data_IF_990502951631
#
_entry.id   IF_990502951631
#
_cell.length_a   1.000
_cell.length_b   1.000
_cell.length_c   1.000
_cell.angle_alpha   90.00
_cell.angle_beta   90.00
_cell.angle_gamma   90.00
#
_symmetry.space_group_name_H-M   'P 1'
#
loop_
_entity.id
_entity.type
_entity.pdbx_description
1 polymer ?
#
# COMPACT_ATOMS: atom_id res chain seq x y z
N UNK A 1 24.27 -9.32 -12.51
CA UNK A 1 24.37 -7.82 -11.83
C UNK A 1 23.34 -7.12 -12.89
N UNK A 2 22.43 -6.69 -12.20
CA UNK A 2 21.35 -5.72 -13.65
C UNK A 2 21.74 -4.37 -13.02
N UNK A 3 22.41 -3.58 -14.29
CA UNK A 3 22.83 -2.37 -14.68
C UNK A 3 21.59 -1.45 -14.85
N UNK A 4 20.64 -0.60 -14.17
CA UNK A 4 19.86 0.03 -14.99
C UNK A 4 20.23 1.57 -15.31
N UNK A 5 20.15 1.86 -16.46
CA UNK A 5 20.30 3.21 -17.03
C UNK A 5 18.81 3.34 -16.87
N UNK A 6 18.79 4.90 -16.07
CA UNK A 6 17.94 5.72 -16.33
C UNK A 6 18.28 6.48 -17.19
N UNK A 7 17.61 6.89 -18.30
CA UNK A 7 17.42 8.52 -19.12
C UNK A 7 16.66 9.36 -18.74
N UNK A 8 16.96 9.98 -17.96
CA UNK A 8 16.19 10.67 -17.01
C UNK A 8 15.63 12.61 -17.84
N UNK A 9 16.03 12.68 -18.92
CA UNK A 9 15.94 13.71 -19.24
C UNK A 9 15.22 14.31 -20.41
N UNK A 10 13.92 13.99 -20.02
CA UNK A 10 12.77 14.46 -21.07
C UNK A 10 11.36 13.81 -20.38
N UNK A 11 11.32 13.98 -19.20
CA UNK A 11 9.95 13.38 -19.06
C UNK A 11 9.48 14.49 -17.55
N UNK A 12 9.42 15.79 -17.95
CA UNK A 12 8.44 16.65 -17.07
C UNK A 12 7.72 16.72 -16.47
N UNK A 13 6.36 15.50 -16.79
CA UNK A 13 5.46 15.60 -16.45
C UNK A 13 4.42 14.19 -16.04
N UNK A 14 5.59 13.45 -15.71
CA UNK A 14 4.90 11.68 -15.81
C UNK A 14 5.25 11.37 -14.62
N UNK A 15 4.41 11.15 -13.74
CA UNK A 15 4.80 10.19 -12.34
C UNK A 15 6.11 9.27 -11.98
N UNK A 16 7.36 9.84 -11.91
CA UNK A 16 8.50 9.00 -11.89
C UNK A 16 8.00 7.45 -11.63
N UNK A 17 7.37 7.23 -10.55
CA UNK A 17 7.13 6.22 -10.28
C UNK A 17 6.46 5.37 -11.41
N UNK A 18 5.59 5.44 -12.00
CA UNK A 18 5.00 4.53 -13.22
C UNK A 18 6.34 4.84 -14.15
N UNK A 19 7.25 5.15 -15.02
CA UNK A 19 7.95 5.32 -15.95
C UNK A 19 9.21 4.35 -15.67
N UNK A 20 9.78 3.52 -14.87
CA UNK A 20 10.42 2.43 -14.89
C UNK A 20 10.11 1.56 -15.65
N UNK A 21 11.23 1.37 -16.79
CA UNK A 21 10.98 0.07 -18.14
C UNK A 21 11.28 -1.23 -17.11
N UNK A 22 10.88 -1.14 -15.70
CA UNK A 22 11.08 -2.87 -15.38
C UNK A 22 10.15 -3.83 -16.11
N UNK A 23 9.44 -3.14 -17.02
CA UNK A 23 8.60 -4.45 -17.58
C UNK A 23 9.07 -5.07 -18.87
N UNK A 24 9.92 -4.09 -19.40
CA UNK A 24 10.91 -4.42 -20.88
C UNK A 24 11.57 -5.97 -20.94
N UNK A 25 11.94 -6.22 -19.71
CA UNK A 25 12.39 -7.46 -19.87
C UNK A 25 11.61 -8.89 -18.92
N UNK A 26 10.48 -8.48 -18.12
CA UNK A 26 9.22 -9.42 -17.75
C UNK A 26 8.26 -9.90 -18.69
N UNK A 27 8.46 -9.12 -20.03
CA UNK A 27 7.08 -9.65 -20.68
C UNK A 27 8.31 -11.41 -21.05
N UNK A 28 9.66 -11.96 -20.83
CA UNK A 28 9.81 -12.79 -21.63
C UNK A 28 9.46 -14.31 -20.21
N UNK A 29 9.68 -13.89 -19.22
CA UNK A 29 9.45 -14.28 -18.16
C UNK A 29 8.09 -15.38 -17.91
N UNK A 30 7.70 -16.48 -17.75
CA UNK A 30 6.28 -17.27 -17.72
C UNK A 30 5.52 -16.76 -16.77
N UNK A 31 4.19 -16.58 -16.99
CA UNK A 31 3.04 -15.90 -15.77
C UNK A 31 2.85 -17.13 -14.59
N UNK A 32 2.59 -16.75 -13.65
CA UNK A 32 2.42 -17.76 -12.56
C UNK A 32 0.44 -18.32 -12.92
N UNK A 33 -0.10 -16.87 -13.59
CA UNK A 33 -1.22 -17.05 -14.08
C UNK A 33 -1.34 -18.08 -14.90
N UNK A 34 -1.76 -18.86 -14.88
CA UNK A 34 -1.94 -19.89 -16.07
C UNK A 34 -3.50 -19.80 -16.92
N UNK A 35 -4.30 -18.69 -16.20
CA UNK A 35 -5.77 -18.93 -17.35
C UNK A 35 -5.61 -18.37 -18.26
N UNK A 36 -6.32 -18.51 -19.46
CA UNK A 36 -6.56 -17.78 -20.72
C UNK A 36 -7.03 -16.37 -20.87
N UNK A 37 -7.12 -15.57 -21.24
CA UNK A 37 -7.54 -14.42 -21.72
C UNK A 37 -9.71 -14.47 -21.62
N UNK A 38 -9.72 -15.32 -21.74
CA UNK A 38 -11.29 -15.67 -21.89
C UNK A 38 -11.43 -16.25 -20.25
N UNK A 39 -10.93 -17.18 -19.53
CA UNK A 39 -10.81 -17.76 -18.04
C UNK A 39 -11.06 -16.05 -17.08
N UNK A 40 -9.88 -15.35 -17.90
CA UNK A 40 -9.62 -14.36 -16.71
C UNK A 40 -10.72 -13.45 -16.44
N UNK A 41 -11.18 -12.83 -17.47
CA UNK A 41 -12.24 -12.60 -17.70
C UNK A 41 -14.11 -12.79 -17.29
N UNK A 42 -13.80 -13.81 -17.16
CA UNK A 42 -15.05 -14.94 -16.79
C UNK A 42 -14.83 -14.70 -15.44
N UNK A 43 -13.45 -15.06 -14.84
CA UNK A 43 -13.65 -14.42 -12.88
C UNK A 43 -13.85 -13.00 -12.89
N UNK A 44 -12.79 -12.13 -13.58
CA UNK A 44 -13.25 -11.10 -13.15
C UNK A 44 -14.46 -10.44 -13.37
N UNK A 45 -15.78 -11.03 -13.67
CA UNK A 45 -17.20 -10.58 -13.61
C UNK A 45 -17.65 -11.24 -12.39
N UNK A 46 -17.62 -12.44 -12.20
CA UNK A 46 -18.49 -13.25 -11.35
C UNK A 46 -17.96 -14.11 -10.45
N UNK A 47 -16.51 -14.19 -9.96
CA UNK A 47 -15.71 -14.73 -9.26
C UNK A 47 -16.78 -14.35 -7.80
N UNK A 48 -17.30 -14.68 -7.22
CA UNK A 48 -17.53 -14.83 -5.43
C UNK A 48 -16.57 -13.52 -4.58
N UNK A 49 -15.09 -13.83 -4.85
CA UNK A 49 -14.03 -13.48 -3.75
C UNK A 49 -13.52 -12.08 -4.75
N UNK A 50 -13.59 -10.54 -4.13
CA UNK A 50 -13.20 -9.70 -4.81
C UNK A 50 -11.68 -9.58 -5.19
N UNK A 51 -10.95 -10.74 -4.14
CA UNK A 51 -9.98 -10.18 -4.86
C UNK A 51 -9.43 -11.04 -6.05
N UNK A 52 -9.76 -12.45 -6.64
CA UNK A 52 -9.51 -13.37 -7.45
C UNK A 52 -10.26 -12.16 -8.50
N UNK A 53 -11.04 -11.29 -8.55
CA UNK A 53 -11.60 -10.56 -9.40
C UNK A 53 -10.54 -9.45 -9.72
N UNK A 54 -10.04 -8.98 -8.74
CA UNK A 54 -8.89 -7.82 -8.85
C UNK A 54 -7.75 -8.57 -9.69
N UNK A 55 -7.52 -9.51 -9.09
CA UNK A 55 -6.51 -10.36 -9.64
C UNK A 55 -6.29 -10.67 -11.07
N UNK A 56 -7.44 -11.19 -11.82
CA UNK A 56 -7.61 -11.68 -12.88
C UNK A 56 -7.71 -10.36 -13.47
N UNK A 57 -8.17 -8.75 -13.39
CA UNK A 57 -8.38 -7.40 -14.24
C UNK A 57 -7.28 -7.40 -14.19
N UNK A 58 -5.99 -7.38 -13.19
CA UNK A 58 -4.55 -6.68 -13.10
C UNK A 58 -3.61 -7.67 -14.35
N UNK A 59 -4.14 -8.91 -14.03
CA UNK A 59 -3.16 -10.13 -14.61
C UNK A 59 -3.50 -9.70 -16.45
N UNK A 60 -4.92 -9.18 -16.42
CA UNK A 60 -5.51 -9.03 -18.16
C UNK A 60 -4.52 -8.01 -18.48
N UNK A 61 -4.55 -6.59 -18.04
CA UNK A 61 -4.45 -5.62 -18.11
C UNK A 61 -3.09 -5.66 -18.19
N UNK A 62 -2.22 -6.26 -17.51
CA UNK A 62 -0.37 -6.29 -17.63
C UNK A 62 -0.49 -7.23 -19.46
N UNK A 63 -1.39 -8.13 -19.32
CA UNK A 63 -0.75 -8.71 -20.88
C UNK A 63 -1.14 -8.07 -22.24
N UNK A 64 -2.86 -7.38 -21.65
CA UNK A 64 -2.89 -6.36 -23.04
C UNK A 64 -2.96 -5.59 -22.90
N UNK A 65 -1.98 -4.40 -22.28
CA UNK A 65 -1.74 -3.23 -22.28
C UNK A 65 -3.26 -1.81 -21.80
N UNK A 66 -2.62 -1.09 -23.58
CA UNK A 66 -4.22 -0.67 -23.70
C UNK A 66 -4.94 -1.06 -24.34
N UNK A 67 -4.88 -2.04 -24.96
CA UNK A 67 -5.85 -3.01 -25.32
C UNK A 67 -6.68 -3.52 -24.15
N UNK A 68 -6.38 -3.27 -23.26
CA UNK A 68 -7.61 -3.88 -21.95
C UNK A 68 -8.76 -2.78 -21.50
N UNK A 69 -8.26 -1.27 -21.85
CA UNK A 69 -9.13 -0.77 -21.11
C UNK A 69 -10.28 -0.63 -21.84
N UNK A 70 -11.03 -0.73 -22.63
CA UNK A 70 -12.67 -1.00 -23.21
C UNK A 70 -13.41 -1.94 -22.25
N UNK A 71 -12.62 -2.96 -21.60
CA UNK A 71 -12.90 -4.17 -20.52
C UNK A 71 -12.79 -3.74 -19.40
N UNK A 72 -11.68 -2.82 -19.18
CA UNK A 72 -11.41 -2.03 -17.77
C UNK A 72 -12.50 -1.31 -17.31
N UNK A 73 -12.95 -0.81 -18.30
CA UNK A 73 -14.25 0.39 -18.14
C UNK A 73 -15.37 -0.17 -17.88
N UNK A 74 -15.49 -1.54 -18.65
CA UNK A 74 -16.77 -2.46 -18.85
C UNK A 74 -16.47 -2.99 -17.55
N UNK A 75 -15.98 -3.20 -16.85
CA UNK A 75 -15.57 -3.86 -15.40
C UNK A 75 -15.76 -2.89 -14.12
N UNK A 76 -15.26 -1.55 -14.07
CA UNK A 76 -15.92 -0.71 -13.41
C UNK A 76 -17.40 -0.08 -13.00
N UNK A 77 -17.97 -0.40 -14.33
CA UNK A 77 -19.47 -0.34 -14.18
C UNK A 77 -20.12 -1.38 -13.23
N UNK A 78 -19.32 -2.63 -13.50
CA UNK A 78 -19.96 -3.93 -12.76
C UNK A 78 -19.60 -4.31 -11.41
N UNK A 79 -18.72 -3.33 -11.24
CA UNK A 79 -17.83 -4.27 -10.10
C UNK A 79 -18.35 -3.58 -8.81
N UNK A 80 -19.20 -4.07 -8.03
CA UNK A 80 -19.52 -3.40 -6.61
C UNK A 80 -18.60 -2.96 -5.53
N UNK A 81 -17.60 -3.56 -5.12
CA UNK A 81 -16.58 -3.57 -4.23
C UNK A 81 -16.13 -1.86 -5.10
N UNK A 82 -16.15 -0.91 -4.02
CA UNK A 82 -15.38 0.49 -4.22
C UNK A 82 -13.99 0.42 -4.37
N UNK A 83 -13.39 -0.36 -3.28
CA UNK A 83 -11.67 -0.67 -3.65
C UNK A 83 -11.01 -1.08 -4.79
N UNK A 84 -12.26 -2.61 -5.52
CA UNK A 84 -11.55 -3.08 -6.53
C UNK A 84 -11.78 -1.80 -7.66
N UNK A 85 -13.20 -0.69 -7.97
CA UNK A 85 -13.29 0.31 -8.45
C UNK A 85 -11.99 1.16 -8.99
N UNK A 86 -11.65 2.13 -7.50
CA UNK A 86 -10.66 2.67 -7.27
C UNK A 86 -8.95 2.21 -7.99
N UNK A 87 -9.34 0.35 -7.74
CA UNK A 87 -7.76 -0.17 -8.22
C UNK A 87 -7.69 -0.46 -9.79
N UNK A 88 -9.19 -0.65 -9.95
CA UNK A 88 -9.40 -0.58 -11.68
C UNK A 88 -9.03 0.85 -12.79
N UNK A 89 -8.95 1.86 -11.71
CA UNK A 89 -8.98 3.50 -12.15
C UNK A 89 -7.13 3.45 -12.44
N UNK A 90 -6.64 3.30 -10.88
CA UNK A 90 -4.90 2.77 -11.15
C UNK A 90 -4.31 1.97 -12.08
N UNK A 91 -4.89 0.74 -12.18
CA UNK A 91 -5.05 -0.12 -13.60
C UNK A 91 -4.71 0.49 -14.74
N UNK A 92 -6.41 1.35 -15.27
CA UNK A 92 -6.05 2.21 -16.00
C UNK A 92 -5.07 2.81 -16.28
N UNK A 93 -4.56 3.55 -15.66
CA UNK A 93 -3.79 4.78 -15.51
C UNK A 93 -2.31 3.53 -15.87
N UNK A 94 -2.05 2.90 -15.24
CA UNK A 94 -0.47 2.10 -15.71
C UNK A 94 -0.45 1.44 -17.29
N UNK A 95 -1.28 0.39 -17.58
CA UNK A 95 -1.24 0.23 -19.45
C UNK A 95 -1.91 1.30 -19.71
N UNK A 96 -2.99 2.51 -19.94
CA UNK A 96 -3.24 3.41 -21.00
C UNK A 96 -2.60 4.83 -20.92
N UNK A 97 -2.26 5.18 -19.61
CA UNK A 97 -1.99 6.59 -19.67
C UNK A 97 -3.08 7.54 -19.87
N UNK A 98 -2.56 8.40 -20.73
CA UNK A 98 -3.47 9.36 -21.25
C UNK A 98 -4.22 8.80 -21.62
N UNK A 99 -4.35 7.53 -22.37
CA UNK A 99 -5.67 6.81 -22.53
C UNK A 99 -6.96 6.43 -21.72
N UNK A 100 -6.34 6.48 -20.43
CA UNK A 100 -7.22 6.31 -19.46
C UNK A 100 -8.13 7.48 -18.95
N UNK A 101 -8.10 8.37 -19.61
CA UNK A 101 -8.46 9.60 -19.13
C UNK A 101 -9.90 9.58 -19.01
N UNK A 102 -10.69 9.01 -20.37
CA UNK A 102 -12.42 9.11 -20.10
C UNK A 102 -12.79 8.10 -19.36
N UNK A 103 -12.01 6.93 -18.99
CA UNK A 103 -12.44 6.20 -17.71
C UNK A 103 -12.54 6.44 -16.01
N UNK A 104 -11.16 7.95 -16.41
CA UNK A 104 -11.53 8.08 -14.54
C UNK A 104 -12.57 9.60 -14.97
N UNK A 105 -12.67 10.25 -15.94
CA UNK A 105 -13.23 11.17 -16.10
C UNK A 105 -15.39 10.80 -15.88
N UNK A 106 -15.32 9.05 -16.07
CA UNK A 106 -16.56 9.06 -16.04
C UNK A 106 -16.61 8.16 -14.66
N UNK A 107 -15.98 8.05 -13.53
CA UNK A 107 -15.45 7.59 -12.46
C UNK A 107 -15.95 9.03 -11.29
N UNK A 108 -15.64 10.02 -11.83
CA UNK A 108 -15.77 11.27 -11.24
C UNK A 108 -17.54 11.13 -10.69
N UNK A 109 -18.33 10.37 -11.32
CA UNK A 109 -20.11 9.90 -11.18
C UNK A 109 -20.16 8.94 -10.62
N UNK A 110 -18.97 8.40 -10.07
CA UNK A 110 -18.98 7.27 -9.18
C UNK A 110 -20.32 7.48 -7.70
N UNK A 111 -21.03 6.13 -7.31
CA UNK A 111 -21.85 6.68 -5.75
C UNK A 111 -20.80 6.90 -5.53
N UNK A 112 -19.84 6.07 -4.84
CA UNK A 112 -18.72 5.93 -3.64
C UNK A 112 -17.67 7.53 -4.11
N UNK A 113 -17.74 8.04 -2.76
CA UNK A 113 -17.07 9.33 -2.69
C UNK A 113 -15.30 8.83 -2.45
N UNK A 114 -14.85 7.98 -2.53
CA UNK A 114 -14.12 7.46 -2.44
C UNK A 114 -13.27 7.33 -3.91
N UNK A 115 -13.97 6.41 -4.26
CA UNK A 115 -13.72 6.12 -6.07
C UNK A 115 -13.81 7.76 -6.45
N UNK A 116 -14.29 8.43 -6.28
CA UNK A 116 -14.77 9.79 -6.95
C UNK A 116 -12.84 10.77 -6.74
N UNK A 117 -13.13 10.44 -5.41
CA UNK A 117 -12.11 11.37 -5.03
C UNK A 117 -10.45 10.91 -5.37
N UNK A 118 -10.11 8.97 -5.49
CA UNK A 118 -9.11 8.13 -6.51
C UNK A 118 -9.03 8.99 -7.71
N UNK A 119 -10.44 9.16 -8.40
CA UNK A 119 -10.28 9.80 -9.86
C UNK A 119 -9.76 11.14 -10.05
N UNK A 120 -9.97 11.73 -8.99
CA UNK A 120 -9.35 12.95 -9.24
C UNK A 120 -7.95 12.99 -9.26
N UNK A 121 -7.21 12.54 -8.40
CA UNK A 121 -5.74 12.17 -7.93
C UNK A 121 -5.21 11.33 -9.90
N UNK A 122 -5.71 10.38 -9.97
CA UNK A 122 -5.83 9.71 -11.54
C UNK A 122 -5.56 10.60 -12.31
N UNK A 123 -6.71 11.58 -12.40
CA UNK A 123 -6.83 12.81 -13.48
C UNK A 123 -5.88 13.90 -13.30
N UNK A 124 -5.24 13.84 -12.57
CA UNK A 124 -4.36 15.22 -11.83
C UNK A 124 -3.01 14.41 -12.78
N UNK A 125 -2.44 13.00 -12.03
CA UNK A 125 -1.14 12.41 -12.26
C UNK A 125 -1.50 12.01 -13.80
N UNK A 126 -2.50 11.57 -15.07
CA UNK A 126 -2.65 11.26 -16.04
C UNK A 126 -2.98 12.77 -16.94
N UNK A 127 -3.28 14.23 -17.00
CA UNK A 127 -3.67 14.73 -17.69
C UNK A 127 -3.27 16.48 -16.87
N UNK A 128 -2.85 16.53 -15.92
CA UNK A 128 -2.43 17.77 -15.27
C UNK A 128 -4.05 18.09 -14.33
N UNK A 129 -5.08 17.64 -14.16
CA UNK A 129 -6.49 18.45 -13.76
C UNK A 129 -5.99 18.83 -12.38
N UNK A 130 -5.81 20.18 -12.31
CA UNK A 130 -6.53 20.84 -10.73
C UNK A 130 -7.80 20.79 -10.13
N UNK A 131 -8.35 19.87 -9.78
CA UNK A 131 -9.70 19.11 -9.16
C UNK A 131 -9.74 19.60 -8.09
N UNK A 132 -10.40 19.85 -7.28
CA UNK A 132 -10.73 20.32 -5.57
C UNK A 132 -11.17 18.66 -4.97
N UNK A 133 -10.54 18.40 -3.61
CA UNK A 133 -10.61 17.31 -3.41
C UNK A 133 -12.69 17.27 -3.08
N UNK A 134 -12.60 15.80 -2.88
CA UNK A 134 -14.43 15.65 -2.40
C UNK A 134 -14.18 15.72 -1.09
N UNK A 135 -13.18 16.18 -0.43
CA UNK A 135 -13.42 16.23 0.97
C UNK A 135 -13.35 17.86 1.84
N UNK A 136 -14.39 18.00 2.61
CA UNK A 136 -14.34 19.84 3.14
C UNK A 136 -14.10 19.17 4.23
N UNK A 137 -14.03 18.16 5.16
CA UNK A 137 -14.02 18.16 6.95
C UNK A 137 -12.75 16.82 6.60
N UNK A 138 -12.53 17.16 7.81
CA UNK A 138 -10.99 16.39 8.18
C UNK A 138 -11.14 15.32 9.69
N UNK A 139 -10.89 14.25 10.19
CA UNK A 139 -10.93 14.25 11.21
C UNK A 139 -9.65 13.51 12.04
N UNK A 140 -9.04 13.67 13.27
CA UNK A 140 -8.09 12.73 13.95
C UNK A 140 -8.61 12.49 15.40
N UNK A 141 -7.59 11.85 16.22
CA UNK A 141 -7.71 11.27 17.08
C UNK A 141 -6.15 12.31 18.03
N UNK A 142 -6.44 12.66 19.21
CA UNK A 142 -5.66 13.28 19.54
C UNK A 142 -4.60 12.09 20.61
N UNK A 143 -4.71 10.98 20.57
CA UNK A 143 -3.87 9.77 20.80
C UNK A 143 -3.24 9.28 20.59
N UNK A 144 -2.00 8.60 20.47
CA UNK A 144 -1.42 7.87 19.35
C UNK A 144 0.03 8.16 19.03
N UNK A 145 0.80 7.46 18.28
CA UNK A 145 1.86 7.76 18.22
C UNK A 145 2.35 8.69 17.61
N UNK A 146 1.20 8.64 15.98
CA UNK A 146 1.58 9.49 14.52
C UNK A 146 0.15 10.18 14.76
N UNK A 147 0.63 11.72 14.18
CA UNK A 147 0.08 12.28 13.46
C UNK A 147 -0.62 12.23 12.36
N UNK A 148 -0.41 11.70 11.31
CA UNK A 148 -0.96 10.86 10.39
C UNK A 148 -0.45 9.61 9.68
N UNK A 149 -1.85 8.77 9.33
CA UNK A 149 -1.36 7.36 9.25
C UNK A 149 -2.15 7.23 7.95
N UNK A 150 -1.34 6.68 7.01
CA UNK A 150 -1.94 6.71 5.25
C UNK A 150 -1.71 5.35 5.02
N UNK A 151 -2.98 4.76 4.25
CA UNK A 151 -2.94 3.33 3.93
C UNK A 151 -2.36 3.37 2.66
N UNK A 152 -1.28 2.44 2.36
CA UNK A 152 -0.76 2.74 1.29
C UNK A 152 -1.51 0.73 0.18
N UNK A 153 -1.41 1.24 -0.94
CA UNK A 153 -1.93 0.17 -1.88
C UNK A 153 -0.32 -0.40 -2.89
N UNK A 154 -0.46 -1.31 -2.76
CA UNK A 154 0.77 -1.78 -3.63
C UNK A 154 0.44 -2.61 -4.78
N UNK A 155 1.08 -2.42 -6.08
CA UNK A 155 0.61 -3.11 -6.90
C UNK A 155 2.43 -3.42 -8.33
N UNK A 156 2.57 -4.66 -8.28
CA UNK A 156 3.96 -5.10 -9.14
C UNK A 156 4.03 -6.45 -9.43
N UNK A 157 4.71 -6.99 -9.07
CA UNK A 157 5.46 -8.18 -9.69
C UNK A 157 6.43 -8.85 -8.39
N UNK A 158 5.95 -10.36 -8.12
CA UNK A 158 6.72 -11.06 -7.82
C UNK A 158 7.78 -12.11 -8.56
N UNK A 159 9.01 -12.30 -9.03
CA UNK A 159 9.44 -13.19 -9.76
C UNK A 159 10.51 -14.20 -8.91
N UNK A 160 9.50 -15.27 -8.96
CA UNK A 160 10.02 -16.46 -7.88
C UNK A 160 10.50 -17.82 -8.55
N UNK A 161 12.07 -18.27 -8.59
CA UNK A 161 12.93 -18.77 -9.13
C UNK A 161 12.38 -20.17 -8.74
N UNK A 162 11.56 -20.65 -9.47
CA UNK A 162 10.88 -22.43 -9.16
C UNK A 162 12.06 -23.20 -9.50
N UNK A 163 12.39 -24.16 -8.26
CA UNK A 163 13.08 -25.15 -8.60
C UNK A 163 12.46 -26.47 -10.13
N UNK A 164 13.86 -26.09 -11.25
CA UNK A 164 13.89 -27.07 -12.54
C UNK A 164 12.56 -26.42 -13.77
N UNK A 165 12.06 -25.48 -13.04
CA UNK A 165 11.35 -24.31 -13.81
C UNK A 165 12.06 -23.16 -13.80
N UNK A 166 12.71 -22.31 -13.07
CA UNK A 166 13.25 -21.19 -13.65
C UNK A 166 12.73 -20.21 -12.69
N UNK A 167 12.28 -18.77 -13.38
CA UNK A 167 11.87 -18.13 -12.91
C UNK A 167 10.28 -17.35 -13.60
N UNK A 168 9.21 -17.62 -12.60
CA UNK A 168 8.08 -17.54 -12.64
C UNK A 168 7.64 -16.10 -12.27
N UNK A 169 6.29 -15.17 -13.02
CA UNK A 169 6.14 -14.02 -12.79
C UNK A 169 4.72 -13.96 -11.85
N UNK A 170 4.61 -13.78 -11.08
CA UNK A 170 3.12 -13.43 -10.33
C UNK A 170 2.92 -11.64 -10.42
N UNK A 171 1.62 -11.49 -10.95
CA UNK A 171 1.16 -10.13 -10.93
C UNK A 171 0.21 -9.87 -9.96
N UNK A 172 0.89 -8.80 -8.83
CA UNK A 172 0.13 -8.32 -7.34
C UNK A 172 -0.93 -7.25 -7.89
N UNK A 173 -1.56 -7.96 -7.61
CA UNK A 173 -2.89 -6.28 -7.32
C UNK A 173 -3.03 -5.89 -6.70
N UNK A 174 -3.52 -4.59 -6.10
CA UNK A 174 -3.46 -4.45 -4.50
C UNK A 174 -4.09 -5.07 -3.64
N UNK A 175 -5.68 -5.43 -4.01
CA UNK A 175 -5.74 -6.48 -2.69
C UNK A 175 -5.41 -7.76 -2.55
N UNK A 176 -4.33 -8.30 -3.88
CA UNK A 176 -4.00 -9.73 -3.42
C UNK A 176 -2.29 -9.33 -2.92
N UNK A 177 -2.09 -8.68 -2.95
CA UNK A 177 -0.74 -8.51 -2.20
C UNK A 177 -1.23 -7.70 -1.16
N UNK A 178 -1.93 -7.60 -0.46
CA UNK A 178 -2.47 -6.73 1.05
C UNK A 178 -2.79 -8.46 1.21
N UNK A 179 -3.46 -9.51 0.60
CA UNK A 179 -3.90 -10.93 0.95
C UNK A 179 -2.82 -11.52 1.50
N UNK A 180 -1.30 -11.21 0.43
CA UNK A 180 -0.78 -12.49 1.23
C UNK A 180 0.74 -11.78 1.98
N UNK A 181 0.79 -10.21 1.70
CA UNK A 181 1.77 -9.65 2.47
C UNK A 181 1.31 -8.74 3.56
N UNK A 182 0.22 -8.62 3.28
CA UNK A 182 -0.55 -7.84 4.48
C UNK A 182 -1.02 -6.52 4.13
N UNK A 183 -1.45 -5.53 4.85
CA UNK A 183 -1.98 -4.14 4.43
C UNK A 183 -0.44 -3.45 5.04
N UNK A 184 -0.25 -2.05 4.17
CA UNK A 184 0.63 -1.66 4.67
C UNK A 184 0.66 -0.23 5.19
N UNK A 185 0.86 0.34 6.34
CA UNK A 185 0.39 1.67 6.52
C UNK A 185 1.58 2.80 6.63
N UNK A 186 1.51 3.68 6.33
CA UNK A 186 2.54 4.71 5.96
C UNK A 186 2.44 6.06 7.27
N UNK A 187 3.14 5.93 8.22
CA UNK A 187 2.70 6.75 9.41
C UNK A 187 4.09 8.02 9.78
N UNK A 188 3.64 8.65 10.16
CA UNK A 188 4.61 9.88 9.94
C UNK A 188 4.03 11.18 11.21
N UNK A 189 5.22 11.98 11.56
CA UNK A 189 5.38 13.29 12.51
C UNK A 189 5.72 14.59 11.89
N UNK A 190 4.73 15.37 12.12
CA UNK A 190 4.98 16.60 11.40
C UNK A 190 6.45 16.91 11.30
N UNK A 191 7.06 16.76 12.94
CA UNK A 191 8.32 17.19 13.26
C UNK A 191 9.69 16.15 12.58
N UNK A 192 9.39 15.33 12.34
CA UNK A 192 10.13 14.16 11.62
C UNK A 192 9.92 13.58 10.27
N UNK A 193 9.03 14.76 9.10
CA UNK A 193 8.66 14.36 8.19
C UNK A 193 9.65 14.35 7.77
N UNK A 194 10.00 15.10 6.93
CA UNK A 194 11.45 15.32 6.53
C UNK A 194 12.58 14.01 6.37
N UNK A 195 12.69 13.09 7.44
CA UNK A 195 13.70 12.22 7.99
C UNK A 195 13.59 11.29 8.31
N UNK A 196 12.08 11.01 8.74
CA UNK A 196 12.00 9.68 9.61
C UNK A 196 10.16 9.33 9.02
N UNK A 197 10.23 7.62 8.91
CA UNK A 197 8.91 7.20 8.31
C UNK A 197 8.38 5.70 9.12
N UNK A 198 7.54 5.31 9.54
CA UNK A 198 7.27 4.28 10.22
C UNK A 198 6.29 3.58 9.46
N UNK A 199 6.82 2.30 9.09
CA UNK A 199 5.89 1.34 8.07
C UNK A 199 5.36 0.25 8.96
N UNK A 200 3.93 0.23 9.33
CA UNK A 200 3.54 -1.15 9.65
C UNK A 200 2.72 -1.79 8.62
N UNK A 201 3.19 -3.30 8.47
CA UNK A 201 2.24 -4.47 7.83
C UNK A 201 1.39 -5.24 8.70
N UNK A 202 0.37 -5.35 8.43
CA UNK A 202 -0.46 -5.70 9.50
C UNK A 202 -1.05 -7.02 8.38
N UNK A 203 -1.12 -8.54 9.36
CA UNK A 203 -2.00 -9.53 8.91
C UNK A 203 -3.08 -9.72 9.58
N UNK A 204 -4.35 -9.54 8.92
CA UNK A 204 -5.37 -9.29 9.66
C UNK A 204 -5.74 -10.97 9.71
N UNK A 205 -6.11 -11.79 11.31
CA UNK A 205 -6.48 -12.27 11.84
C UNK A 205 -5.56 -13.69 11.92
N UNK A 206 -4.60 -13.17 11.61
CA UNK A 206 -3.54 -14.43 11.17
C UNK A 206 -3.03 -15.41 12.18
N UNK A 207 -3.18 -14.83 13.71
CA UNK A 207 -3.27 -16.00 14.83
C UNK A 207 -3.85 -17.08 15.01
N UNK A 208 -4.11 -18.21 15.22
CA UNK A 208 -5.36 -19.55 15.43
C UNK A 208 -6.38 -18.72 16.36
N UNK A 209 -6.14 -18.21 17.02
CA UNK A 209 -7.53 -17.24 17.96
C UNK A 209 -8.25 -16.07 16.88
N UNK A 210 -7.54 -15.75 15.69
CA UNK A 210 -8.41 -14.67 14.84
C UNK A 210 -7.68 -13.38 15.39
N UNK A 211 -6.43 -12.89 16.54
CA UNK A 211 -5.72 -11.99 16.44
C UNK A 211 -4.84 -11.59 15.60
N UNK A 212 -4.65 -10.36 15.02
CA UNK A 212 -3.68 -9.78 14.37
C UNK A 212 -2.13 -9.99 14.51
N UNK A 213 -1.39 -10.43 13.53
CA UNK A 213 -0.12 -10.11 13.58
C UNK A 213 0.64 -8.60 12.80
N UNK A 214 1.63 -8.02 13.29
CA UNK A 214 2.09 -6.71 13.15
C UNK A 214 3.49 -7.11 13.10
N UNK A 215 4.40 -6.10 11.39
CA UNK A 215 5.66 -5.70 11.48
C UNK A 215 5.75 -4.57 11.47
N UNK A 216 6.51 -4.50 12.27
CA UNK A 216 7.01 -2.34 12.40
C UNK A 216 8.16 -2.09 11.64
N UNK A 217 8.55 -1.34 10.99
CA UNK A 217 9.33 -1.13 9.76
C UNK A 217 10.13 0.27 10.00
N UNK A 218 11.04 0.64 10.98
CA UNK A 218 11.77 2.38 11.09
C UNK A 218 12.14 2.09 9.48
N UNK A 219 11.88 3.49 9.12
CA UNK A 219 12.77 4.26 7.78
C UNK A 219 13.35 5.10 8.32
N UNK A 220 14.74 5.80 7.60
CA UNK A 220 14.80 7.00 7.59
C UNK A 220 15.69 6.93 6.63
N UNK A 221 15.90 8.83 6.11
CA UNK A 221 16.55 9.13 5.52
C UNK A 221 16.88 11.03 5.06
N UNK A 222 16.33 10.83 3.62
CA UNK A 222 16.93 12.52 3.09
C UNK A 222 15.30 12.31 2.14
N UNK A 223 14.97 14.14 2.75
CA UNK A 223 13.72 14.71 1.58
C UNK A 223 13.67 15.92 1.17
N UNK A 224 13.98 16.19 0.51
CA UNK A 224 13.68 17.53 -0.30
C UNK A 224 12.66 17.84 -0.86
N UNK A 225 12.16 19.78 -0.85
CA UNK A 225 10.99 19.90 -1.20
C UNK A 225 11.61 20.51 -2.66
N UNK A 226 10.47 19.69 -3.86
CA UNK A 226 10.46 20.26 -4.77
C UNK A 226 9.84 21.42 -5.67
N UNK A 227 8.65 21.40 -4.26
CA UNK A 227 7.65 22.42 -4.80
C UNK A 227 7.09 23.17 -3.34
N UNK A 228 6.10 23.96 -3.26
CA UNK A 228 5.42 24.02 -1.83
C UNK A 228 4.40 23.16 -1.57
N UNK A 229 3.98 22.38 -2.53
CA UNK A 229 3.30 20.97 -2.49
C UNK A 229 3.51 19.87 -2.62
N UNK A 230 5.05 19.78 -3.53
CA UNK A 230 5.59 17.97 -3.25
C UNK A 230 6.96 18.73 -2.80
N UNK A 231 7.22 17.03 -1.88
CA UNK A 231 8.08 16.63 -1.48
C UNK A 231 9.17 14.99 -1.79
N UNK A 232 10.00 15.00 -1.89
CA UNK A 232 10.62 13.60 -2.77
C UNK A 232 11.52 13.22 -1.30
N UNK A 233 11.63 12.09 -1.40
CA UNK A 233 11.84 11.39 -0.41
C UNK A 233 12.64 10.42 -0.58
N UNK A 234 13.81 9.85 -0.27
CA UNK A 234 14.37 8.62 0.04
C UNK A 234 14.86 7.82 1.01
N UNK A 235 14.07 7.00 1.51
CA UNK A 235 14.35 6.79 2.47
C UNK A 235 14.93 5.19 2.35
N UNK A 236 16.06 4.24 3.81
CA UNK A 236 15.90 3.23 3.96
C UNK A 236 15.49 2.86 5.67
N UNK A 237 14.82 1.30 5.37
CA UNK A 237 14.78 0.79 7.15
C UNK A 237 16.27 -0.29 7.06
N UNK A 238 16.30 -0.04 7.90
CA UNK A 238 17.81 -1.17 8.61
C UNK A 238 16.91 -1.66 9.76
N UNK A 239 16.85 -3.03 9.73
CA UNK A 239 16.22 -3.78 10.95
C UNK A 239 16.65 -4.92 10.87
N UNK A 240 16.74 -5.74 11.94
CA UNK A 240 16.26 -7.48 12.20
C UNK A 240 15.43 -7.96 12.47
N UNK A 241 15.55 -9.07 11.39
CA UNK A 241 14.31 -10.00 11.39
C UNK A 241 14.66 -11.32 11.82
N UNK A 242 13.51 -11.98 12.36
CA UNK A 242 13.49 -13.82 12.61
C UNK A 242 13.14 -14.06 10.64
N UNK A 243 13.49 -15.05 10.36
CA UNK A 243 13.47 -16.03 9.11
C UNK A 243 13.21 -17.30 9.46
N UNK A 244 11.37 -17.72 8.93
CA UNK A 244 11.43 -18.82 9.05
C UNK A 244 11.60 -19.77 8.34
N UNK A 245 12.37 -21.14 8.58
CA UNK A 245 12.98 -21.68 7.67
C UNK A 245 11.98 -22.53 6.78
N UNK A 246 11.04 -22.94 7.42
CA UNK A 246 9.33 -23.28 6.97
C UNK A 246 8.49 -22.61 5.58
N UNK A 247 9.13 -21.17 5.53
CA UNK A 247 8.57 -20.26 4.86
C UNK A 247 7.52 -19.73 4.93
N UNK A 248 6.84 -19.73 6.29
CA UNK A 248 5.90 -19.44 7.21
C UNK A 248 6.29 -18.16 8.03
N UNK A 249 5.95 -17.15 8.20
CA UNK A 249 5.92 -16.22 9.81
C UNK A 249 5.32 -16.94 10.67
N UNK A 250 6.31 -16.99 11.72
CA UNK A 250 5.74 -17.83 13.20
C UNK A 250 5.66 -19.17 13.25
N UNK A 251 5.95 -20.13 12.09
CA UNK A 251 5.79 -21.73 12.04
C UNK A 251 7.47 -21.57 11.84
N UNK A 252 8.04 -22.19 13.77
CA UNK A 252 9.16 -22.69 13.70
C UNK A 252 9.44 -23.93 13.65
N UNK A 253 8.56 -24.76 12.95
CA UNK A 253 8.69 -25.99 12.35
C UNK A 253 10.02 -26.75 12.18
N UNK A 254 10.42 -26.07 10.86
CA UNK A 254 11.66 -26.02 10.15
C UNK A 254 12.83 -25.21 10.95
N UNK A 255 13.00 -24.79 12.09
CA UNK A 255 13.82 -23.76 12.59
C UNK A 255 13.70 -22.17 12.34
N UNK A 256 14.19 -21.43 13.18
CA UNK A 256 14.34 -20.19 12.79
C UNK A 256 15.80 -19.38 12.50
N UNK A 257 16.10 -18.29 11.69
CA UNK A 257 17.24 -17.70 11.94
C UNK A 257 17.07 -16.88 12.43
N UNK A 258 17.78 -16.50 13.50
CA UNK A 258 17.47 -14.92 14.36
C UNK A 258 18.51 -14.19 13.66
N UNK A 259 18.31 -12.72 14.03
CA UNK A 259 19.00 -11.54 13.96
C UNK A 259 19.16 -11.47 12.32
N UNK A 260 18.28 -11.28 11.31
CA UNK A 260 18.82 -11.21 9.85
C UNK A 260 18.73 -9.80 9.65
N UNK A 261 19.96 -9.01 9.33
CA UNK A 261 20.13 -7.56 8.88
C UNK A 261 18.52 -7.92 7.45
N UNK A 262 17.72 -7.10 7.81
CA UNK A 262 16.80 -6.75 6.61
C UNK A 262 17.27 -5.49 5.92
N UNK A 263 17.69 -4.97 4.46
CA UNK A 263 17.33 -3.78 3.93
C UNK A 263 16.13 -3.40 2.98
N UNK A 264 15.61 -2.34 3.61
CA UNK A 264 14.10 -1.98 2.47
C UNK A 264 14.80 -0.31 1.71
N UNK A 265 14.66 -0.35 0.57
CA UNK A 265 15.17 1.06 0.51
C UNK A 265 13.49 1.23 -0.79
N UNK A 266 13.39 2.75 -0.32
CA UNK A 266 12.13 3.12 -0.64
C UNK A 266 12.51 4.77 -1.62
N UNK A 267 11.65 4.99 -2.76
CA UNK A 267 11.58 6.37 -3.34
C UNK A 267 10.29 7.06 -3.41
N UNK A 268 10.04 7.86 -2.98
CA UNK A 268 8.76 8.27 -3.05
C UNK A 268 8.34 9.92 -3.26
N UNK A 269 7.16 10.69 -3.59
CA UNK A 269 6.53 11.32 -3.69
C UNK A 269 5.50 11.74 -3.10
N UNK A 270 5.19 12.60 -2.11
CA UNK A 270 4.43 13.01 -1.38
C UNK A 270 3.59 14.70 -1.83
N UNK A 271 2.53 14.71 -2.04
CA UNK A 271 1.90 16.06 -2.50
C UNK A 271 1.38 16.24 -1.04
N UNK A 272 1.25 17.55 -0.18
CA UNK A 272 1.29 17.44 0.84
C UNK A 272 0.10 18.73 0.78
N UNK A 273 -1.28 18.95 1.81
CA UNK A 273 -2.03 20.01 1.83
C UNK A 273 -1.72 20.45 2.83
N UNK A 274 -2.38 21.93 3.40
CA UNK A 274 -2.28 22.50 4.47
C UNK A 274 -3.90 22.08 5.43
N UNK A 275 -3.64 21.68 6.53
CA UNK A 275 -4.79 21.00 7.05
C UNK A 275 -5.88 21.65 7.22
N UNK A 276 -5.83 23.17 7.43
CA UNK A 276 -6.45 24.63 7.33
C UNK A 276 -7.34 24.71 6.32
N UNK A 277 -7.25 23.97 4.82
CA UNK A 277 -8.09 24.28 4.17
C UNK A 277 -9.26 23.06 4.07
N UNK A 278 -9.16 22.39 5.30
CA UNK A 278 -10.80 21.54 6.14
C UNK A 278 -10.88 22.41 7.32
N UNK A 279 -12.30 21.77 7.88
CA UNK A 279 -12.67 21.68 8.91
C UNK A 279 -12.55 20.18 9.87
N UNK A 280 -11.35 21.06 10.48
CA UNK A 280 -10.28 20.10 10.86
C UNK A 280 -11.44 19.19 12.68
N UNK A 281 -11.72 18.29 13.34
CA UNK A 281 -12.57 17.87 14.12
C UNK A 281 -11.52 16.88 14.84
N UNK A 282 -11.71 16.71 16.54
CA UNK A 282 -11.11 15.60 16.95
C UNK A 282 -12.38 14.78 17.52
N UNK A 283 -11.98 13.81 17.58
CA UNK A 283 -12.55 12.66 17.67
C UNK A 283 -12.03 11.80 19.53
N UNK A 284 -12.88 11.12 20.16
CA UNK A 284 -12.63 10.81 21.53
C UNK A 284 -11.22 10.07 20.76
N UNK A 285 -10.61 9.93 22.32
CA UNK A 285 -9.27 9.10 22.25
C UNK A 285 -9.93 7.68 22.34
N UNK A 286 -8.51 6.82 22.08
CA UNK A 286 -8.91 5.05 21.64
C UNK A 286 -9.12 4.54 22.71
N UNK A 287 -9.16 4.82 23.80
CA UNK A 287 -9.15 4.35 25.08
C UNK A 287 -11.27 3.90 25.29
N UNK A 288 -11.79 4.03 24.11
CA UNK A 288 -13.18 3.82 24.20
C UNK A 288 -12.98 2.48 22.81
N UNK A 289 -13.00 1.28 23.10
CA UNK A 289 -13.30 0.24 22.15
C UNK A 289 -13.55 0.25 20.31
N UNK A 290 -12.40 0.05 20.00
CA UNK A 290 -12.46 0.26 18.20
C UNK A 290 -13.43 -0.03 18.09
N UNK A 291 -14.28 -0.48 18.18
CA UNK A 291 -15.67 -0.65 17.55
C UNK A 291 -16.56 0.00 17.90
N UNK A 292 -16.60 0.83 18.55
CA UNK A 292 -17.14 2.34 18.79
C UNK A 292 -16.75 3.55 18.32
N UNK A 293 -15.88 3.60 17.91
CA UNK A 293 -14.86 4.56 17.05
C UNK A 293 -15.87 4.77 15.48
N UNK A 294 -16.07 3.68 15.13
CA UNK A 294 -17.21 3.58 14.17
C UNK A 294 -18.38 4.11 13.91
N UNK A 295 -19.08 4.02 15.13
CA UNK A 295 -20.79 4.62 14.96
C UNK A 295 -21.22 5.82 13.91
N UNK A 296 -22.01 5.93 13.87
CA UNK A 296 -22.70 7.13 13.17
C UNK A 296 -23.24 8.11 14.14
N UNK A 297 -22.99 8.52 15.13
CA UNK A 297 -22.48 9.79 15.88
C UNK A 297 -22.03 10.61 15.83
N UNK A 298 -20.75 10.40 14.80
CA UNK A 298 -19.69 11.55 14.61
C UNK A 298 -20.00 12.97 14.60
N UNK A 299 -20.95 13.00 13.13
CA UNK A 299 -21.67 14.38 13.43
C UNK A 299 -21.99 15.04 14.25
N UNK A 300 -22.31 15.09 15.41
CA UNK A 300 -22.32 15.91 16.73
C UNK A 300 -21.09 16.44 16.92
N UNK A 301 -20.37 15.95 16.52
CA UNK A 301 -18.53 16.96 17.54
C UNK A 301 -18.01 17.72 16.52
N UNK A 302 -18.72 18.30 15.30
CA UNK A 302 -18.20 19.03 14.26
C UNK A 302 -18.29 20.84 15.11
N UNK A 303 -17.37 21.25 14.95
CA UNK A 303 -17.38 22.43 15.34
C UNK A 303 -16.77 22.97 16.89
N UNK A 304 -16.07 21.92 17.30
CA UNK A 304 -15.48 22.19 18.96
C UNK A 304 -14.24 22.67 19.14
N UNK A 305 -13.98 24.27 19.42
CA UNK A 305 -12.52 24.47 19.63
C UNK A 305 -11.34 23.21 19.94
N UNK A 306 -10.80 23.22 19.06
CA UNK A 306 -9.47 22.50 18.90
C UNK A 306 -8.40 23.63 20.24
N UNK A 307 -8.28 22.55 20.98
CA UNK A 307 -7.17 22.92 22.40
C UNK A 307 -6.46 21.62 22.70
N UNK A 308 -5.95 20.66 22.51
CA UNK A 308 -5.03 19.39 22.55
C UNK A 308 -3.85 19.84 21.21
N UNK A 309 -2.58 19.32 21.94
CA UNK A 309 -1.16 19.78 21.35
C UNK A 309 -1.54 19.15 19.77
N UNK A 310 -1.92 17.89 19.62
CA UNK A 310 -1.81 17.53 18.89
C UNK A 310 -2.66 18.11 17.42
N UNK A 311 -4.05 18.53 17.79
CA UNK A 311 -4.45 19.46 16.87
C UNK A 311 -4.23 20.63 16.29
N UNK A 312 -3.32 21.35 17.89
CA UNK A 312 -2.99 23.13 16.88
C UNK A 312 -1.33 22.35 16.24
N UNK A 313 -1.00 21.65 16.81
CA UNK A 313 0.51 21.50 15.80
C UNK A 313 -0.10 20.70 14.13
N UNK A 314 -1.56 20.12 14.04
CA UNK A 314 -1.43 19.95 12.79
C UNK A 314 -2.29 20.90 12.19
N UNK A 315 -3.45 21.70 12.81
CA UNK A 315 -3.80 23.29 12.48
C UNK A 315 -2.76 24.09 11.47
N UNK A 316 -1.48 23.90 12.31
CA UNK A 316 0.49 25.01 11.81
C UNK A 316 1.06 24.36 10.77
N UNK A 317 0.57 22.81 10.46
CA UNK A 317 1.68 21.88 9.82
C UNK A 317 0.49 22.08 8.16
N UNK A 318 0.82 20.81 7.60
CA UNK A 318 0.83 20.23 6.57
C UNK A 318 0.69 18.40 7.18
N UNK A 319 -0.66 17.92 6.00
CA UNK A 319 -0.80 16.80 5.61
C UNK A 319 -0.50 16.07 4.19
N UNK A 320 0.04 14.88 4.06
CA UNK A 320 0.19 14.00 2.91
C UNK A 320 -1.19 13.74 2.21
N UNK A 321 -1.24 14.87 1.10
CA UNK A 321 -2.98 14.20 0.05
C UNK A 321 -2.66 13.29 -0.35
N UNK A 322 -1.33 13.06 -0.97
CA UNK A 322 -1.09 11.42 -1.95
C UNK A 322 0.26 11.62 -1.59
N UNK A 323 0.53 10.05 -1.83
CA UNK A 323 2.09 9.72 -1.95
C UNK A 323 2.27 8.69 -3.04
N UNK A 324 2.86 8.73 -4.22
CA UNK A 324 3.63 7.57 -4.68
C UNK A 324 4.71 7.40 -4.85
N UNK A 325 5.54 6.24 -5.38
CA UNK A 325 6.74 5.78 -5.69
C UNK A 325 7.00 4.25 -5.71
N UNK A 326 8.44 3.37 -5.46
CA UNK A 326 8.82 2.30 -5.80
C UNK A 326 9.06 1.83 -4.64
N UNK A 327 8.98 0.74 -4.86
CA UNK A 327 9.90 -0.47 -3.95
C UNK A 327 10.57 -1.54 -4.71
N UNK A 328 11.59 -1.85 -4.24
CA UNK A 328 12.11 -3.31 -4.66
C UNK A 328 12.44 -4.36 -3.16
N UNK A 329 12.75 -5.36 -3.65
CA UNK A 329 13.69 -5.94 -2.33
C UNK A 329 13.29 -8.03 -2.73
N UNK A 330 14.21 -7.96 -1.86
CA UNK A 330 14.53 -9.96 -1.99
C UNK A 330 13.56 -10.59 -1.06
N UNK A 331 13.16 -11.91 -1.39
CA UNK A 331 12.03 -12.67 -1.33
C UNK A 331 12.76 -14.12 -0.61
N UNK A 332 11.76 -14.96 0.17
CA UNK A 332 12.03 -15.95 0.07
C UNK A 332 10.31 -16.35 0.17
N UNK A 333 10.10 -17.43 -0.60
CA UNK A 333 8.84 -17.73 -0.69
C UNK A 333 8.59 -19.21 -0.58
N UNK A 334 7.53 -19.82 -0.13
CA UNK A 334 7.62 -21.40 0.06
C UNK A 334 6.94 -22.00 -1.03
N UNK A 335 7.73 -22.71 -1.98
CA UNK A 335 6.70 -23.14 -3.43
C UNK A 335 6.33 -24.34 -2.76
N UNK A 336 7.35 -25.20 -1.76
CA UNK A 336 6.67 -26.40 -1.20
C UNK A 336 4.78 -25.92 -0.71
N UNK A 337 5.01 -25.04 -0.12
CA UNK A 337 3.79 -24.75 0.81
C UNK A 337 2.26 -24.40 0.12
N UNK A 338 3.41 -23.95 -1.40
CA UNK A 338 2.09 -23.29 -2.75
C UNK A 338 2.04 -24.83 -3.51
N UNK A 339 2.57 -25.84 -3.55
CA UNK A 339 2.73 -27.05 -4.33
C UNK A 339 1.26 -27.89 -3.32
N UNK A 340 1.57 -27.75 -2.16
CA UNK A 340 0.72 -28.62 -1.17
C UNK A 340 -0.83 -27.90 -1.21
N UNK A 341 -1.07 -27.00 -1.08
CA UNK A 341 -2.14 -25.72 -0.62
C UNK A 341 -2.26 -25.91 -2.14
N UNK A 342 -1.79 -25.39 -3.26
CA UNK A 342 -2.77 -24.79 -4.44
C UNK A 342 -2.41 -23.17 -3.93
N UNK A 343 -2.36 -22.69 -3.02
CA UNK A 343 -2.89 -21.09 -2.88
C UNK A 343 -1.59 -20.66 -1.71
N UNK A 344 -1.64 -19.25 -2.16
CA UNK A 344 -0.35 -18.35 -1.23
C UNK A 344 -1.13 -17.86 -0.12
N UNK A 345 -0.64 -17.96 0.87
CA UNK A 345 -1.16 -17.59 2.16
C UNK A 345 -0.71 -16.52 2.86
N UNK A 346 -1.29 -16.05 3.67
CA UNK A 346 -1.00 -14.72 4.48
C UNK A 346 0.76 -15.67 5.19
N UNK A 347 1.60 -14.33 5.00
CA UNK A 347 2.99 -14.68 5.78
C UNK A 347 3.25 -15.73 5.08
N UNK A 348 3.25 -16.08 3.72
CA UNK A 348 4.25 -16.89 3.17
C UNK A 348 5.09 -16.84 2.46
N UNK A 349 6.06 -15.27 2.01
CA UNK A 349 6.98 -14.19 1.50
C UNK A 349 7.35 -13.34 2.66
N UNK A 350 8.17 -13.67 2.89
CA UNK A 350 9.68 -13.17 3.93
C UNK A 350 10.66 -12.74 3.24
N UNK A 351 10.86 -11.31 3.60
CA UNK A 351 11.77 -10.51 3.12
C UNK A 351 12.78 -11.24 3.76
N UNK A 352 14.14 -11.04 3.05
CA UNK A 352 15.49 -11.99 3.03
C UNK A 352 16.21 -10.30 2.60
N UNK A 353 17.44 -11.13 3.20
CA UNK A 353 19.00 -10.20 2.65
C UNK A 353 19.48 -11.40 1.68
N UNK A 354 19.79 -10.70 0.25
CA UNK A 354 20.59 -12.08 -0.58
C UNK A 354 22.31 -12.25 -0.03
N UNK A 355 22.65 -10.79 0.28
CA UNK A 355 23.94 -10.81 0.90
C UNK A 355 23.81 -11.78 2.45
N UNK A 356 23.50 -11.68 3.13
CA UNK A 356 23.23 -12.55 4.64
C UNK A 356 23.10 -13.62 4.46
N UNK A 357 24.47 -14.59 4.76
CA UNK A 357 25.51 -15.96 4.52
C UNK A 357 24.03 -16.72 4.85
N UNK A 358 23.06 -16.59 6.21
CA UNK A 358 22.22 -17.38 7.02
C UNK A 358 21.10 -17.32 5.79
N UNK A 359 20.87 -16.55 4.95
CA UNK A 359 19.68 -16.78 4.39
C UNK A 359 20.11 -16.49 2.53
N UNK A 360 21.16 -16.50 2.39
CA UNK A 360 21.21 -16.64 0.88
C UNK A 360 20.98 -18.01 0.08
N UNK A 361 20.86 -18.78 0.99
CA UNK A 361 20.46 -20.16 -0.01
C UNK A 361 18.80 -20.30 0.24
N UNK A 362 18.32 -19.18 0.84
CA UNK A 362 16.49 -19.30 0.85
C UNK A 362 16.09 -17.83 -0.02
N UNK A 363 17.03 -17.42 -0.64
CA UNK A 363 16.48 -16.22 -1.60
C UNK A 363 16.28 -17.27 -3.04
N UNK A 364 14.83 -16.65 -2.98
CA UNK A 364 14.12 -17.28 -4.43
C UNK A 364 13.15 -16.34 -5.05
N UNK A 365 12.83 -15.01 -4.27
CA UNK A 365 12.23 -14.19 -4.47
C UNK A 365 12.51 -12.82 -4.82
N UNK A 366 12.48 -12.25 -5.71
CA UNK A 366 12.60 -10.83 -6.33
C UNK A 366 10.95 -9.60 -6.31
N UNK A 367 10.69 -8.95 -5.12
CA UNK A 367 9.64 -8.41 -5.54
C UNK A 367 10.01 -6.79 -6.19
N UNK A 368 9.47 -6.30 -6.54
CA UNK A 368 9.19 -5.24 -7.50
C UNK A 368 8.20 -4.54 -7.70
N UNK A 369 7.58 -3.22 -7.41
CA UNK A 369 6.16 -2.72 -8.00
C UNK A 369 6.24 -1.25 -7.69
N UNK A 370 4.95 -0.34 -7.78
CA UNK A 370 4.79 0.77 -6.77
C UNK A 370 3.64 0.90 -5.86
N UNK A 371 3.38 1.87 -5.59
CA UNK A 371 2.71 1.73 -4.06
C UNK A 371 2.27 3.29 -4.36
N UNK A 372 0.61 3.26 -4.06
CA UNK A 372 0.40 4.83 -3.76
C UNK A 372 -0.72 5.05 -2.28
N UNK A 373 -1.03 6.19 -2.15
CA UNK A 373 -1.58 6.10 -0.81
C UNK A 373 -2.27 7.55 -1.21
N UNK A 374 -3.22 7.62 -0.39
CA UNK A 374 -3.71 9.11 -0.12
C UNK A 374 -4.55 9.20 1.34
N UNK A 375 -4.77 10.51 2.16
CA UNK A 375 -5.74 10.51 3.25
C UNK A 375 -6.98 10.33 1.98
N UNK A 376 -7.93 9.30 3.00
CA UNK A 376 -9.56 9.08 2.53
C UNK A 376 -10.42 9.08 3.18
N UNK A 377 -11.78 8.67 3.10
CA UNK A 377 -12.85 8.06 4.22
C UNK A 377 -12.75 6.55 4.47
N UNK A 378 -11.72 6.60 5.30
CA UNK A 378 -11.68 5.00 5.61
C UNK A 378 -12.76 3.76 6.20
N UNK A 379 -13.87 4.70 6.55
CA UNK A 379 -15.30 4.08 7.29
C UNK A 379 -16.30 4.65 6.13
N UNK A 380 -16.44 5.45 5.06
CA UNK A 380 -17.03 5.99 4.57
C UNK A 380 -18.30 6.48 5.04
N UNK A 381 -18.00 7.44 6.11
CA UNK A 381 -18.97 8.36 6.95
C UNK A 381 -18.88 9.89 6.18
N UNK A 382 -17.96 10.24 4.96
CA UNK A 382 -17.83 11.13 4.33
C UNK A 382 -17.25 12.11 5.25
N UNK A 383 -16.18 11.98 6.02
CA UNK A 383 -14.94 12.86 6.36
C UNK A 383 -13.67 12.49 6.05
N UNK A 384 -12.74 13.12 6.29
CA UNK A 384 -11.01 12.67 5.66
C UNK A 384 -10.42 11.89 6.81
N UNK A 385 -10.16 10.87 7.02
CA UNK A 385 -9.44 10.07 7.80
C UNK A 385 -7.69 10.61 8.24
N UNK A 386 -7.36 11.44 8.93
CA UNK A 386 -5.99 11.84 9.16
C UNK A 386 -4.68 11.08 9.96
N UNK A 387 -5.08 10.67 10.93
CA UNK A 387 -4.82 9.31 11.27
C UNK A 387 -6.08 8.37 12.68
N UNK A 388 -6.83 8.30 12.02
CA UNK A 388 -7.92 7.48 12.65
C UNK A 388 -7.66 5.87 12.40
N UNK A 389 -6.78 5.75 11.39
CA UNK A 389 -6.50 4.18 11.52
C UNK A 389 -5.40 4.04 12.52
N UNK A 390 -5.59 2.92 13.24
CA UNK A 390 -4.68 2.54 14.45
C UNK A 390 -3.05 2.47 14.17
N UNK A 391 -2.13 2.76 14.39
CA UNK A 391 -1.23 2.39 13.98
C UNK A 391 0.00 1.24 15.23
N UNK A 392 0.24 -0.15 15.51
CA UNK A 392 0.55 -0.75 16.53
C UNK A 392 2.48 -0.72 16.54
N UNK A 393 2.97 0.87 15.86
CA UNK A 393 4.53 1.16 15.56
C UNK A 393 4.69 2.74 16.37
N UNK A 394 5.52 2.18 17.40
CA UNK A 394 6.21 3.40 17.95
C UNK A 394 7.40 4.18 16.65
N UNK A 395 7.46 5.72 16.93
CA UNK A 395 8.00 6.30 16.54
C UNK A 395 9.62 5.43 15.64
N UNK A 396 9.98 5.04 16.85
CA UNK A 396 11.79 4.45 17.10
C UNK A 396 11.58 3.06 16.18
N UNK A 397 10.56 2.90 15.89
CA UNK A 397 10.40 1.38 15.12
C UNK A 397 10.01 0.36 15.91
N UNK A 398 9.44 0.48 17.43
CA UNK A 398 8.98 -0.73 17.96
C UNK A 398 7.95 -1.35 17.80
N UNK A 399 7.11 -2.45 18.23
CA UNK A 399 5.82 -2.58 18.47
C UNK A 399 4.77 -2.26 19.65
N UNK A 400 3.94 -1.70 19.45
CA UNK A 400 2.94 -1.14 20.21
C UNK A 400 1.66 -2.24 20.19
N UNK A 401 1.62 -3.43 20.29
CA UNK A 401 0.47 -4.44 20.28
C UNK A 401 -0.46 -3.23 20.76
N UNK A 402 -0.72 -2.42 21.79
CA UNK A 402 -1.92 -1.92 22.21
C UNK A 402 -2.48 -0.46 21.39
N UNK A 403 -1.41 -0.25 20.58
CA UNK A 403 -1.90 1.07 20.17
C UNK A 403 -1.69 2.43 20.86
N UNK A 404 -1.16 2.54 22.09
CA UNK A 404 -1.11 3.78 22.81
C UNK A 404 -0.08 4.37 22.90
N UNK A 405 0.79 4.17 22.23
CA UNK A 405 1.91 5.20 22.06
C UNK A 405 3.35 4.16 23.04
N UNK A 406 3.31 3.49 22.91
CA UNK A 406 4.46 2.78 24.44
C UNK A 406 4.60 1.32 23.94
N UNK A 407 5.59 0.73 24.04
CA UNK A 407 6.46 -0.33 23.93
C UNK A 407 5.37 -1.79 24.11
N UNK A 408 4.63 -2.54 23.42
CA UNK A 408 3.89 -3.61 23.85
C UNK A 408 4.64 -4.56 22.68
N UNK A 409 5.03 -5.88 23.15
CA UNK A 409 5.64 -7.05 22.22
C UNK A 409 4.38 -8.10 22.20
N UNK A 410 4.38 -8.28 20.74
CA UNK A 410 4.06 -9.44 20.62
C UNK A 410 3.43 -10.36 21.48
N UNK A 411 2.24 -10.56 22.00
CA UNK A 411 1.77 -11.73 22.52
C UNK A 411 2.46 -12.85 22.37
N UNK A 412 2.54 -13.40 21.38
CA UNK A 412 2.88 -14.72 20.02
C UNK A 412 4.18 -15.00 19.13
N UNK A 413 4.96 -13.77 19.87
CA UNK A 413 6.37 -13.77 18.86
C UNK A 413 6.73 -14.75 20.29
#
# INVERSE_FOLDING_TARGET
>A
MFTFETDIRTQENLDLSENLGFTSRLSSVPSFDSRSDAELREVARSHPDPVERERALWEYGYRRKAEALPFLDDALRFEERPSVRWNLLWLGLKVGQEAAVPMMEAALADDDREVRDWARVFLRDAAGAELETEYTHAVYTPDGPFDQTLPLQIAGFALVNLPGLGPVRATLSPLWFERIMGRVLACTNQDTFMKDLTIEKLLEGYHPDGTDHYEIFPFSGISWRTSDEHTQHRYECFTTRRIYRSGRVEDDSEGVIEGVPIILNRAAETSGVAINSFTLTSLPGVGSSSREIFSPARKSLVGLPITDPRGIKLLNGRVVRTVSGQFFGWGHTSVQSYARSGTVLPGTVQLVNPLHEATAGLVNTYLCGTFRGKLGDQDGDGVLDVNTVPCHGTPDGRLDYRADGSFAPDPFA
#
